data_IF_475093395668
#
_entry.id   IF_475093395668
#
_cell.length_a   1.000
_cell.length_b   1.000
_cell.length_c   1.000
_cell.angle_alpha   90.00
_cell.angle_beta   90.00
_cell.angle_gamma   90.00
#
_symmetry.space_group_name_H-M   'P 1'
#
loop_
_entity.id
_entity.type
_entity.pdbx_description
1 polymer ?
#
# COMPACT_ATOMS: atom_id res chain seq x y z
N UNK A 1 -11.27 -1.71 13.60
CA UNK A 1 -10.00 -2.09 12.38
C UNK A 1 -11.09 -2.09 11.04
N UNK A 2 -10.23 -2.11 10.03
CA UNK A 2 -10.79 -2.21 8.29
C UNK A 2 -10.59 -3.54 8.47
N UNK A 3 -11.22 -4.50 8.25
CA UNK A 3 -11.00 -5.97 7.81
C UNK A 3 -9.92 -5.31 6.61
N UNK A 4 -9.14 -7.09 6.47
CA UNK A 4 -8.40 -6.96 5.29
C UNK A 4 -8.87 -7.20 4.07
N UNK A 5 -10.03 -7.57 4.21
CA UNK A 5 -11.00 -7.51 2.34
C UNK A 5 -11.84 -5.76 2.22
N UNK A 6 -11.75 -5.27 3.16
CA UNK A 6 -12.42 -4.17 2.85
C UNK A 6 -11.42 -3.13 2.97
N UNK A 7 -10.89 -3.06 3.27
CA UNK A 7 -9.04 -2.34 3.14
C UNK A 7 -9.22 -2.75 1.54
N UNK A 8 -8.42 -4.14 1.34
CA UNK A 8 -8.21 -4.72 -0.73
C UNK A 8 -9.62 -3.33 -1.18
N UNK A 9 -10.53 -3.68 -1.04
CA UNK A 9 -11.66 -3.30 -1.46
C UNK A 9 -11.45 -1.36 -1.57
N UNK A 10 -11.46 -1.17 -0.94
CA UNK A 10 -11.00 0.93 -0.71
C UNK A 10 -9.85 1.15 -1.55
N UNK A 11 -8.87 -0.13 -1.27
CA UNK A 11 -7.65 0.32 -2.10
C UNK A 11 -7.99 0.28 -4.09
N UNK A 12 -8.55 -0.78 -4.14
CA UNK A 12 -8.90 -0.86 -5.40
C UNK A 12 -9.82 0.25 -5.84
N UNK A 13 -11.45 0.93 -5.32
CA UNK A 13 -11.68 1.89 -5.10
C UNK A 13 -10.78 3.40 -5.44
N UNK A 14 -10.35 3.44 -4.97
CA UNK A 14 -9.05 4.48 -4.77
C UNK A 14 -8.38 4.89 -6.06
N UNK A 15 -7.89 3.74 -6.92
CA UNK A 15 -7.31 3.13 -7.55
C UNK A 15 -8.10 3.64 -8.92
N UNK A 16 -9.25 3.29 -8.59
CA UNK A 16 -10.44 3.57 -10.08
C UNK A 16 -10.75 4.87 -9.71
N UNK A 17 -10.70 5.46 -8.95
CA UNK A 17 -11.88 6.96 -8.66
C UNK A 17 -10.75 8.43 -8.32
N UNK A 18 -9.56 8.12 -8.91
CA UNK A 18 -8.79 9.75 -9.24
C UNK A 18 -9.48 10.85 -8.48
N UNK A 19 -8.78 11.11 -7.84
CA UNK A 19 -9.05 12.59 -7.19
C UNK A 19 -10.30 13.17 -5.78
N UNK A 20 -11.25 11.78 -5.91
CA UNK A 20 -12.31 11.65 -5.53
C UNK A 20 -13.36 12.51 -6.12
N UNK A 21 -13.15 12.14 -7.82
CA UNK A 21 -14.60 12.57 -8.71
C UNK A 21 -15.15 11.14 -8.63
N UNK A 22 -16.83 11.48 -8.82
CA UNK A 22 -17.75 10.73 -8.87
C UNK A 22 -17.60 9.67 -10.10
N UNK A 23 -17.18 8.35 -10.38
CA UNK A 23 -17.11 7.70 -11.44
C UNK A 23 -18.06 6.54 -11.52
N UNK A 24 -18.80 6.44 -12.67
CA UNK A 24 -19.31 4.92 -12.72
C UNK A 24 -18.71 3.53 -12.86
N UNK A 25 -18.76 2.75 -12.35
CA UNK A 25 -17.95 1.61 -12.17
C UNK A 25 -18.85 0.39 -12.34
N UNK A 26 -18.18 -0.94 -13.22
CA UNK A 26 -19.19 -1.76 -12.94
C UNK A 26 -19.15 -2.71 -12.23
N UNK A 27 -19.67 -4.19 -11.82
CA UNK A 27 -19.13 -5.27 -10.90
C UNK A 27 -18.09 -5.45 -11.48
N UNK A 28 -17.88 -5.63 -12.63
CA UNK A 28 -16.42 -6.33 -13.27
C UNK A 28 -15.21 -5.50 -13.30
N UNK A 29 -15.56 -3.97 -13.20
CA UNK A 29 -14.31 -3.43 -13.25
C UNK A 29 -13.83 -3.01 -11.62
N UNK A 30 -14.89 -3.66 -10.92
CA UNK A 30 -14.17 -3.74 -9.18
C UNK A 30 -13.44 -4.78 -9.59
N UNK A 31 -14.41 -5.94 -9.41
CA UNK A 31 -13.46 -7.37 -9.59
C UNK A 31 -12.14 -7.48 -10.19
N UNK A 32 -12.06 -6.71 -11.69
CA UNK A 32 -11.03 -7.29 -12.19
C UNK A 32 -9.65 -6.52 -11.57
N UNK A 33 -9.55 -5.12 -10.54
CA UNK A 33 -9.15 -4.47 -9.78
C UNK A 33 -8.68 -5.10 -8.60
N UNK A 34 -9.71 -5.82 -8.61
CA UNK A 34 -8.97 -6.72 -6.80
C UNK A 34 -7.98 -8.04 -6.86
N UNK A 35 -7.44 -8.38 -6.04
CA UNK A 35 -7.08 -9.55 -5.75
C UNK A 35 -7.51 -10.38 -5.70
N UNK A 36 -7.35 -11.68 -6.33
CA UNK A 36 -8.19 -12.96 -6.80
C UNK A 36 -8.07 -13.50 -5.60
N UNK A 37 -8.07 -13.29 -4.30
CA UNK A 37 -7.81 -14.72 -3.26
C UNK A 37 -8.79 -13.71 -2.25
N UNK A 38 -9.43 -12.98 -2.01
CA UNK A 38 -9.69 -12.11 -1.30
C UNK A 38 -11.90 -11.50 -1.44
N UNK A 39 -11.95 -11.95 -2.90
CA UNK A 39 -13.66 -11.88 -3.17
C UNK A 39 -13.99 -12.79 -4.04
N UNK A 40 -14.88 -13.50 -3.51
CA UNK A 40 -15.35 -15.02 -3.93
C UNK A 40 -16.83 -14.93 -4.77
N UNK A 41 -17.47 -13.59 -4.42
CA UNK A 41 -18.96 -13.15 -5.11
C UNK A 41 -19.28 -11.83 -4.66
N UNK A 42 -20.50 -11.75 -5.70
CA UNK A 42 -20.77 -9.98 -5.99
C UNK A 42 -21.36 -9.89 -4.59
N UNK A 43 -22.05 -10.45 -4.19
CA UNK A 43 -22.70 -10.61 -2.66
C UNK A 43 -21.47 -9.73 -1.72
N UNK A 44 -20.29 -10.13 -1.77
CA UNK A 44 -19.48 -9.46 -0.46
C UNK A 44 -19.07 -8.57 -1.04
N UNK A 45 -18.75 -8.33 -2.14
CA UNK A 45 -18.02 -6.53 -2.73
C UNK A 45 -19.54 -5.78 -2.36
N UNK A 46 -20.80 -6.48 -2.81
CA UNK A 46 -21.32 -5.25 -1.81
C UNK A 46 -22.13 -5.04 -0.75
N UNK A 47 -22.14 -6.01 0.15
CA UNK A 47 -21.74 -6.09 1.81
C UNK A 47 -20.23 -5.03 1.69
N UNK A 48 -19.04 -5.37 1.27
CA UNK A 48 -18.17 -4.48 1.14
C UNK A 48 -18.72 -3.25 1.25
N UNK A 49 -18.93 -3.04 -0.09
CA UNK A 49 -19.37 -1.14 -0.60
C UNK A 49 -20.15 -0.84 0.28
N UNK A 50 -21.45 -1.43 1.05
CA UNK A 50 -21.91 -0.95 2.33
C UNK A 50 -21.34 -0.56 3.61
N UNK A 51 -20.32 -1.28 4.11
CA UNK A 51 -19.84 -1.17 5.21
C UNK A 51 -18.53 -0.04 5.14
N UNK A 52 -18.04 0.08 3.92
CA UNK A 52 -17.66 1.78 3.86
C UNK A 52 -18.36 2.67 3.84
N UNK A 53 -19.63 2.47 3.25
CA UNK A 53 -20.34 3.72 3.68
C UNK A 53 -20.82 4.20 4.80
N UNK A 54 -20.91 3.25 5.30
CA UNK A 54 -21.28 3.24 6.89
C UNK A 54 -20.20 3.88 7.61
N UNK A 55 -19.06 3.87 7.02
CA UNK A 55 -17.75 4.07 7.71
C UNK A 55 -16.84 5.70 7.48
N UNK A 56 -18.31 6.20 5.86
CA UNK A 56 -17.99 7.23 5.52
C UNK A 56 -17.08 7.42 4.81
N UNK A 57 -16.29 6.09 4.82
CA UNK A 57 -15.18 5.92 3.27
C UNK A 57 -15.41 6.71 2.02
N UNK A 58 -16.83 6.18 1.67
CA UNK A 58 -17.12 6.50 0.16
C UNK A 58 -18.55 6.96 0.09
N UNK A 59 -18.87 7.59 -0.55
CA UNK A 59 -19.98 7.98 -1.32
C UNK A 59 -20.37 7.40 -2.41
N UNK A 60 -21.71 6.88 -1.99
CA UNK A 60 -22.50 6.19 -3.39
C UNK A 60 -23.57 7.39 -3.96
N UNK A 61 -23.64 7.60 -4.71
CA UNK A 61 -24.98 8.19 -5.75
C UNK A 61 -26.09 7.67 -5.90
N UNK A 62 -25.45 6.69 -6.66
CA UNK A 62 -25.75 5.56 -7.47
C UNK A 62 -25.83 4.37 -7.54
N UNK A 63 -26.62 3.39 -7.25
CA UNK A 63 -26.17 2.29 -7.47
C UNK A 63 -27.83 0.83 -8.13
N UNK A 64 -27.02 0.45 -9.04
CA UNK A 64 -27.58 -0.51 -9.86
C UNK A 64 -27.68 -1.93 -9.54
N UNK A 65 -28.13 -2.68 -10.17
CA UNK A 65 -27.47 -4.21 -10.07
C UNK A 65 -26.26 -4.46 -10.30
N UNK A 66 -25.77 -3.65 -11.66
CA UNK A 66 -23.98 -3.98 -11.88
C UNK A 66 -23.25 -2.99 -12.28
N UNK A 67 -23.93 -1.89 -11.46
CA UNK A 67 -23.22 -0.26 -12.00
C UNK A 67 -23.63 0.36 -10.77
N UNK A 68 -22.24 0.76 -10.18
CA UNK A 68 -22.28 2.09 -9.10
C UNK A 68 -21.51 3.27 -9.59
N UNK A 69 -22.10 4.38 -9.20
CA UNK A 69 -21.94 5.96 -8.83
C UNK A 69 -21.31 5.82 -8.00
N UNK A 70 -20.06 5.88 -7.50
CA UNK A 70 -19.16 5.84 -6.22
C UNK A 70 -18.17 7.38 -6.52
N UNK A 71 -17.67 7.53 -5.40
CA UNK A 71 -16.68 8.74 -5.07
C UNK A 71 -15.77 8.01 -3.96
N UNK A 72 -14.65 8.49 -3.36
CA UNK A 72 -13.84 8.04 -2.39
C UNK A 72 -13.69 9.41 -1.89
N UNK A 73 -13.88 8.84 -0.69
CA UNK A 73 -14.25 10.14 0.43
C UNK A 73 -12.39 10.65 0.91
N UNK A 74 -11.90 11.79 1.49
CA UNK A 74 -10.42 12.10 1.92
C UNK A 74 -10.09 11.04 3.08
N UNK A 75 -11.23 10.64 3.70
CA UNK A 75 -10.62 9.96 4.78
C UNK A 75 -10.27 8.22 4.63
N UNK A 76 -11.11 7.44 3.38
CA UNK A 76 -10.75 6.69 2.51
C UNK A 76 -9.51 6.35 1.72
N UNK A 77 -8.81 8.17 1.41
CA UNK A 77 -7.82 8.35 0.72
C UNK A 77 -6.57 8.08 1.20
N UNK A 78 -6.51 8.58 2.81
CA UNK A 78 -5.52 9.10 3.64
C UNK A 78 -5.36 7.67 4.18
N UNK A 79 -6.00 6.44 4.56
CA UNK A 79 -5.78 4.78 5.07
C UNK A 79 -4.41 4.78 4.04
N UNK A 80 -4.74 4.67 2.38
CA UNK A 80 -3.90 4.39 1.26
C UNK A 80 -2.74 5.19 1.38
N UNK A 81 -2.69 6.82 1.03
CA UNK A 81 -1.54 7.58 1.46
C UNK A 81 -0.59 6.88 2.18
N UNK A 82 -1.00 6.59 3.54
CA UNK A 82 0.13 6.59 4.66
C UNK A 82 0.72 4.67 4.58
N UNK A 83 -0.17 3.88 4.08
CA UNK A 83 0.24 2.50 3.63
C UNK A 83 1.51 2.54 2.54
N UNK A 84 1.10 3.62 1.52
CA UNK A 84 1.93 3.51 0.23
C UNK A 84 3.09 4.27 0.86
N UNK A 85 3.32 5.06 1.40
CA UNK A 85 4.01 5.86 2.10
C UNK A 85 5.23 5.09 3.29
N UNK A 86 4.53 4.10 4.11
CA UNK A 86 4.97 3.25 4.79
C UNK A 86 5.51 2.34 3.83
N UNK A 87 5.23 1.71 2.82
CA UNK A 87 5.85 0.84 1.76
C UNK A 87 7.35 1.26 1.07
N UNK A 88 6.78 3.09 0.68
CA UNK A 88 8.02 3.58 0.16
C UNK A 88 8.71 4.18 0.89
N UNK A 89 8.71 3.96 2.07
CA UNK A 89 9.55 4.48 3.51
C UNK A 89 10.47 3.19 3.87
N UNK A 90 9.77 1.55 4.20
CA UNK A 90 10.50 0.43 4.42
C UNK A 90 11.57 0.38 3.14
N UNK A 91 11.40 0.23 2.02
CA UNK A 91 12.16 0.28 0.79
C UNK A 91 13.19 0.80 0.90
N UNK A 92 13.14 2.26 1.03
CA UNK A 92 14.23 3.70 0.98
C UNK A 92 15.00 3.48 2.75
N UNK A 93 14.39 2.88 3.62
CA UNK A 93 15.60 2.36 4.40
C UNK A 93 16.00 0.77 4.55
N UNK A 94 15.52 -0.15 3.76
CA UNK A 94 16.44 -0.92 3.48
C UNK A 94 17.20 -0.86 2.53
N UNK A 95 17.10 -0.32 1.99
CA UNK A 95 18.50 0.51 0.77
C UNK A 95 19.62 0.65 1.27
N UNK A 96 18.85 1.72 1.98
CA UNK A 96 20.00 3.03 2.83
C UNK A 96 20.81 2.04 4.02
N UNK A 97 20.11 0.92 4.65
CA UNK A 97 20.72 -0.15 5.82
C UNK A 97 21.79 -1.00 4.75
N UNK A 98 21.20 -1.42 3.23
CA UNK A 98 22.23 -2.11 2.86
C UNK A 98 23.58 -0.86 2.42
N UNK A 99 23.05 -0.07 1.60
CA UNK A 99 24.31 0.79 1.54
C UNK A 99 25.10 0.92 2.51
N UNK A 100 24.92 1.63 3.69
CA UNK A 100 25.68 1.72 4.70
C UNK A 100 26.36 0.69 5.25
N UNK A 101 25.76 -1.04 5.25
CA UNK A 101 26.16 -1.79 5.57
C UNK A 101 27.03 -2.11 4.78
N UNK A 102 27.63 -1.86 3.75
CA UNK A 102 28.35 -1.92 2.38
C UNK A 102 29.76 -0.86 2.93
N UNK A 103 29.48 0.44 2.93
CA UNK A 103 30.73 1.34 3.01
C UNK A 103 30.97 0.90 4.37
N UNK A 104 30.49 0.84 5.69
CA UNK A 104 30.83 0.84 7.03
C UNK A 104 31.86 -1.20 6.71
N UNK A 105 31.52 -1.81 6.47
CA UNK A 105 32.33 -2.91 6.26
C UNK A 105 34.02 -2.79 5.78
N UNK A 106 33.61 -2.25 4.73
CA UNK A 106 34.79 -1.65 3.45
C UNK A 106 36.20 -0.78 4.59
N UNK A 107 35.08 0.52 5.18
CA UNK A 107 35.96 1.26 5.98
C UNK A 107 36.67 0.46 7.15
N UNK A 108 35.84 -0.45 7.99
CA UNK A 108 36.29 -1.28 9.22
C UNK A 108 37.22 -2.09 8.27
N UNK A 109 36.99 -2.56 7.26
CA UNK A 109 38.09 -3.92 6.68
C UNK A 109 39.64 -2.67 6.38
N UNK A 110 39.48 -1.52 5.91
CA UNK A 110 40.61 -1.04 5.74
C UNK A 110 41.18 -0.76 6.98
N UNK A 111 40.50 0.12 8.25
CA UNK A 111 41.53 0.65 9.24
C UNK A 111 41.60 -0.67 10.60
N UNK A 112 41.12 -2.08 10.02
CA UNK A 112 41.67 -3.16 10.47
C UNK A 112 43.02 -3.35 9.86
N UNK A 113 43.37 -3.50 8.43
CA UNK A 113 43.76 -4.38 8.31
C UNK A 113 45.16 -3.31 7.95
N UNK A 114 44.75 -2.35 8.18
CA UNK A 114 46.15 -0.70 8.10
C UNK A 114 46.27 -1.24 10.26
N UNK A 115 45.89 -1.67 10.97
CA UNK A 115 46.32 -1.60 12.46
C UNK A 115 46.69 -3.27 12.17
N UNK A 116 46.54 -3.98 11.82
CA UNK A 116 47.18 -5.32 11.38
C UNK A 116 48.50 -5.30 10.97
N UNK A 117 48.78 -4.62 9.95
CA UNK A 117 49.84 -4.36 9.96
C UNK A 117 51.03 -3.39 10.19
N UNK A 118 50.44 -2.39 10.96
CA UNK A 118 51.49 -1.69 11.97
C UNK A 118 52.10 -2.57 13.23
N UNK A 119 51.10 -3.58 13.42
CA UNK A 119 51.40 -4.50 14.68
C UNK A 119 52.43 -5.57 14.21
N UNK A 120 52.27 -6.04 12.44
CA UNK A 120 53.03 -6.39 12.10
C UNK A 120 54.10 -6.34 11.62
N UNK A 121 54.38 -4.93 11.45
CA UNK A 121 56.05 -4.08 11.24
C UNK A 121 56.76 -4.02 12.51
N UNK A 122 55.85 -3.67 13.88
CA UNK A 122 56.50 -3.34 14.92
C UNK A 122 57.28 -4.64 15.72
N UNK A 123 56.64 -5.92 15.11
CA UNK A 123 57.33 -6.94 15.71
C UNK A 123 58.58 -7.49 14.68
#
# INVERSE_FOLDING_TARGET
>A
MLDKRTGALLNALNALCENGAYKILSMEDILEKMPTNLYVAEEDVRNGLSALREREFIRVKYEDEREFCLCTLPKGRFIYESKNEEREEEEKTRRKCFIYGFFGALVGGLFAALAAALVLLFV
#
